data_IF_072033893218
#
_entry.id   IF_072033893218
#
_cell.length_a   1.000
_cell.length_b   1.000
_cell.length_c   1.000
_cell.angle_alpha   90.00
_cell.angle_beta   90.00
_cell.angle_gamma   90.00
#
_symmetry.space_group_name_H-M   'P 1'
#
loop_
_entity.id
_entity.type
_entity.pdbx_description
1 polymer ?
#
# COMPACT_ATOMS: atom_id res chain seq x y z
N UNK A 1 26.22 -25.97 -28.77
CA UNK A 1 26.36 -25.05 -27.73
C UNK A 1 25.77 -24.06 -28.74
N UNK A 2 25.05 -22.91 -28.67
CA UNK A 2 24.41 -22.24 -29.31
C UNK A 2 25.14 -20.98 -29.43
N UNK A 3 25.32 -20.53 -30.65
CA UNK A 3 26.28 -19.40 -30.65
C UNK A 3 25.38 -17.81 -29.90
N UNK A 4 26.20 -17.02 -30.24
CA UNK A 4 25.80 -16.00 -29.41
C UNK A 4 24.36 -15.32 -30.21
N UNK A 5 24.56 -14.92 -31.82
CA UNK A 5 23.59 -14.89 -32.72
C UNK A 5 22.69 -15.56 -32.51
N UNK A 6 22.58 -17.26 -32.51
CA UNK A 6 21.44 -17.81 -32.35
C UNK A 6 20.42 -17.86 -30.89
N UNK A 7 21.39 -17.66 -29.90
CA UNK A 7 20.96 -17.40 -28.81
C UNK A 7 20.09 -15.95 -28.43
N UNK A 8 20.71 -14.94 -29.15
CA UNK A 8 19.78 -13.77 -29.28
C UNK A 8 18.36 -13.55 -30.11
N UNK A 9 18.67 -14.44 -31.29
CA UNK A 9 17.44 -15.10 -32.26
C UNK A 9 16.37 -16.08 -31.70
N UNK A 10 16.74 -16.88 -30.80
CA UNK A 10 16.25 -17.36 -29.82
C UNK A 10 15.45 -16.55 -28.66
N UNK A 11 16.26 -15.60 -27.92
CA UNK A 11 15.30 -14.86 -27.02
C UNK A 11 14.60 -13.72 -27.56
N UNK A 12 14.76 -13.22 -28.84
CA UNK A 12 14.51 -12.21 -29.29
C UNK A 12 12.49 -12.80 -29.99
N UNK A 13 12.38 -14.18 -30.42
CA UNK A 13 11.50 -15.19 -31.08
C UNK A 13 10.76 -15.61 -29.61
N UNK A 14 10.98 -15.37 -28.85
CA UNK A 14 10.42 -15.98 -27.55
C UNK A 14 8.64 -15.35 -27.26
N UNK A 15 7.61 -16.50 -28.09
CA UNK A 15 6.25 -15.57 -27.65
C UNK A 15 5.98 -15.60 -26.25
N UNK A 16 5.74 -14.10 -25.39
CA UNK A 16 5.26 -13.82 -24.84
C UNK A 16 4.04 -14.39 -24.22
N UNK A 17 3.36 -14.72 -23.01
CA UNK A 17 1.60 -15.58 -22.99
C UNK A 17 1.27 -14.21 -22.85
N UNK A 18 1.36 -13.07 -22.31
CA UNK A 18 0.70 -12.07 -22.28
C UNK A 18 0.33 -11.07 -23.54
N UNK A 19 1.64 -11.63 -24.71
CA UNK A 19 1.83 -10.99 -26.11
C UNK A 19 0.55 -10.32 -27.17
N UNK A 20 -0.36 -10.99 -26.52
CA UNK A 20 -2.04 -10.84 -27.37
C UNK A 20 -2.81 -9.88 -27.52
N UNK A 21 -2.20 -8.74 -26.95
CA UNK A 21 -2.93 -7.55 -27.19
C UNK A 21 -2.14 -6.50 -27.56
N UNK A 22 -1.05 -5.76 -27.59
CA UNK A 22 0.08 -4.52 -27.81
C UNK A 22 1.17 -5.15 -29.05
N UNK A 23 0.39 -5.62 -30.42
CA UNK A 23 1.44 -5.18 -31.09
C UNK A 23 1.17 -3.29 -32.14
N UNK A 24 2.05 -2.64 -31.06
CA UNK A 24 1.84 -1.30 -31.64
C UNK A 24 3.27 -1.25 -32.30
N UNK A 25 3.73 -2.25 -32.72
CA UNK A 25 5.44 -2.08 -33.28
C UNK A 25 6.64 -0.86 -33.03
N UNK A 26 5.81 -0.96 -31.45
CA UNK A 26 7.46 -0.62 -30.94
C UNK A 26 8.03 -1.93 -30.42
N UNK A 27 9.39 -2.09 -30.77
CA UNK A 27 10.44 -2.58 -30.51
C UNK A 27 10.34 -2.40 -28.83
N UNK A 28 9.87 -2.93 -28.12
CA UNK A 28 10.35 -3.31 -26.61
C UNK A 28 11.64 -2.70 -26.42
N UNK A 29 12.05 -2.12 -25.40
CA UNK A 29 13.54 -1.55 -24.78
C UNK A 29 14.18 -2.73 -23.92
N UNK A 30 13.72 -3.93 -23.82
CA UNK A 30 14.07 -5.19 -23.26
C UNK A 30 13.97 -6.16 -24.72
N UNK A 31 15.28 -7.08 -24.91
CA UNK A 31 15.30 -8.18 -25.69
C UNK A 31 14.09 -9.14 -25.13
N UNK A 32 13.63 -9.30 -24.32
CA UNK A 32 12.37 -10.01 -23.91
C UNK A 32 11.60 -9.21 -23.36
N UNK A 33 10.55 -9.05 -24.55
CA UNK A 33 9.37 -8.34 -23.89
C UNK A 33 8.45 -9.08 -22.53
N UNK A 34 8.87 -8.59 -21.72
CA UNK A 34 8.10 -8.56 -20.22
C UNK A 34 6.76 -7.56 -20.24
N UNK A 35 6.08 -8.71 -21.35
CA UNK A 35 4.40 -8.23 -20.63
C UNK A 35 3.73 -8.74 -19.44
N UNK A 36 3.68 -8.05 -18.18
CA UNK A 36 2.90 -8.16 -16.90
C UNK A 36 1.68 -7.98 -17.77
N UNK A 37 0.68 -8.67 -17.07
CA UNK A 37 -0.50 -8.75 -17.27
C UNK A 37 -0.85 -7.45 -16.03
N UNK A 38 -1.53 -6.97 -16.89
CA UNK A 38 -1.81 -5.58 -16.31
C UNK A 38 -3.38 -5.79 -15.91
N UNK A 39 -4.04 -5.14 -14.61
CA UNK A 39 -5.34 -5.25 -14.72
C UNK A 39 -5.89 -4.40 -15.08
N UNK A 40 -7.43 -4.68 -15.93
CA UNK A 40 -8.22 -3.48 -16.74
C UNK A 40 -8.40 -2.18 -15.48
N UNK A 41 -9.02 -1.54 -16.34
CA UNK A 41 -9.64 -0.69 -15.30
C UNK A 41 -10.96 -0.84 -14.39
N UNK A 42 -11.83 -2.02 -15.03
CA UNK A 42 -12.86 -2.46 -14.37
C UNK A 42 -12.43 -3.32 -12.84
N UNK A 43 -11.28 -4.25 -12.97
CA UNK A 43 -10.61 -4.82 -12.05
C UNK A 43 -9.88 -4.01 -11.11
N UNK A 44 -9.69 -3.11 -11.72
CA UNK A 44 -8.65 -2.42 -10.38
C UNK A 44 -9.95 -1.32 -9.37
N UNK A 45 -10.92 -1.10 -10.52
CA UNK A 45 -12.48 -0.14 -9.69
C UNK A 45 -12.99 -1.20 -8.74
N UNK A 46 -12.76 -2.83 -8.93
CA UNK A 46 -13.45 -3.48 -8.03
C UNK A 46 -12.44 -3.62 -6.94
N UNK A 47 -11.21 -3.97 -6.97
CA UNK A 47 -10.09 -3.83 -5.89
C UNK A 47 -9.88 -3.24 -4.93
N UNK A 48 -10.27 -1.89 -5.61
CA UNK A 48 -10.28 -0.46 -4.99
C UNK A 48 -11.57 -0.04 -4.52
N UNK A 49 -12.64 -0.80 -4.37
CA UNK A 49 -14.33 -0.45 -4.47
C UNK A 49 -14.10 0.53 -3.08
N UNK A 50 -13.29 0.11 -2.17
CA UNK A 50 -13.46 0.92 -0.62
C UNK A 50 -12.68 2.14 -1.20
N UNK A 51 -11.94 2.89 -1.98
CA UNK A 51 -11.36 4.12 -2.49
C UNK A 51 -12.25 4.78 -3.17
N UNK A 52 -13.68 4.14 -3.60
CA UNK A 52 -14.58 4.86 -4.55
C UNK A 52 -14.71 6.82 -3.70
N UNK A 53 -15.08 7.21 -5.49
CA UNK A 53 -15.34 8.49 -4.45
C UNK A 53 -16.40 8.94 -3.58
N UNK A 54 -17.56 7.70 -3.45
CA UNK A 54 -18.40 7.59 -2.97
C UNK A 54 -18.48 7.17 -1.61
N UNK A 55 -17.18 6.84 -1.25
CA UNK A 55 -16.66 5.89 -0.04
C UNK A 55 -15.68 7.89 0.33
N UNK A 56 -16.53 7.56 1.95
CA UNK A 56 -16.07 9.01 2.79
C UNK A 56 -14.39 7.96 3.17
N UNK A 57 -13.53 10.22 2.98
CA UNK A 57 -12.18 9.62 3.47
C UNK A 57 -11.52 10.76 4.62
N UNK A 58 -11.36 9.98 5.51
CA UNK A 58 -10.98 10.87 6.76
C UNK A 58 -9.27 11.81 6.35
N UNK A 59 -9.54 12.97 6.51
CA UNK A 59 -8.22 13.95 5.98
C UNK A 59 -9.14 14.62 4.62
N UNK A 60 -9.99 14.14 3.99
CA UNK A 60 -10.76 14.84 3.09
C UNK A 60 -12.15 15.48 3.15
N UNK A 61 -13.09 14.74 3.90
CA UNK A 61 -14.76 14.58 3.96
C UNK A 61 -14.48 15.14 5.72
N UNK A 62 -13.79 15.26 7.11
CA UNK A 62 -14.11 15.16 8.06
C UNK A 62 -14.11 16.77 8.38
N UNK A 63 -13.67 17.41 7.77
CA UNK A 63 -13.52 19.18 7.86
C UNK A 63 -14.68 19.65 7.24
N UNK A 64 -15.53 19.00 6.29
CA UNK A 64 -16.64 19.51 5.42
C UNK A 64 -18.00 18.67 6.71
N UNK A 65 -17.77 18.05 7.78
CA UNK A 65 -18.82 17.43 8.78
C UNK A 65 -18.41 16.73 9.82
N UNK A 66 -18.72 17.44 10.36
CA UNK A 66 -17.94 17.55 11.64
C UNK A 66 -18.62 15.74 12.67
N UNK A 67 -19.90 15.34 12.35
CA UNK A 67 -20.32 14.44 12.19
C UNK A 67 -19.16 12.44 12.13
N UNK A 68 -18.75 13.20 10.94
CA UNK A 68 -18.21 12.28 10.18
C UNK A 68 -16.99 11.49 10.57
N UNK A 69 -16.09 12.79 11.48
CA UNK A 69 -15.04 13.02 12.54
C UNK A 69 -15.19 12.56 13.72
N UNK A 70 -16.04 12.86 14.23
CA UNK A 70 -16.52 11.61 15.22
C UNK A 70 -16.92 10.74 15.70
N UNK A 71 -17.62 10.22 14.48
CA UNK A 71 -18.16 8.81 14.40
C UNK A 71 -16.94 7.81 13.88
N UNK A 72 -16.04 8.53 13.11
CA UNK A 72 -14.86 7.53 12.66
C UNK A 72 -13.68 7.30 14.16
N UNK A 73 -13.64 8.80 14.86
CA UNK A 73 -12.96 8.45 16.33
C UNK A 73 -13.53 7.57 17.00
N UNK A 74 -15.15 7.29 17.02
CA UNK A 74 -15.69 6.69 17.78
C UNK A 74 -15.29 4.85 17.55
N UNK A 75 -15.80 4.65 16.40
CA UNK A 75 -15.36 3.37 15.98
C UNK A 75 -14.00 3.04 15.98
N UNK A 76 -13.29 3.86 15.56
CA UNK A 76 -11.86 3.55 15.55
C UNK A 76 -11.04 3.06 17.17
N UNK A 77 -11.67 4.17 18.00
CA UNK A 77 -11.57 3.80 19.65
C UNK A 77 -12.39 2.07 19.98
N UNK A 78 -13.38 1.72 19.43
CA UNK A 78 -13.97 0.50 19.66
C UNK A 78 -13.31 -0.69 19.28
N UNK A 79 -12.45 -0.48 17.78
CA UNK A 79 -11.53 -1.51 16.88
C UNK A 79 -10.22 -1.97 17.63
N UNK A 80 -9.58 -0.46 18.66
CA UNK A 80 -8.59 -0.23 19.33
C UNK A 80 -8.63 -1.73 20.38
N UNK A 81 -9.75 -1.21 20.92
CA UNK A 81 -10.12 -1.97 22.01
C UNK A 81 -10.25 -3.59 21.86
N UNK A 82 -10.91 -3.88 20.38
CA UNK A 82 -10.39 -5.55 20.26
C UNK A 82 -9.15 -6.04 19.93
N UNK A 83 -8.61 -4.92 19.22
CA UNK A 83 -7.00 -5.37 19.37
C UNK A 83 -6.45 -6.25 17.31
N UNK A 84 -7.94 -6.68 16.72
CA UNK A 84 -7.57 -7.82 15.75
C UNK A 84 -7.03 -6.15 14.40
N UNK A 85 -5.55 -7.14 14.19
CA UNK A 85 -4.61 -5.84 13.17
C UNK A 85 -5.27 -5.90 12.03
N UNK A 86 -6.20 -6.91 11.38
CA UNK A 86 -6.63 -7.19 10.48
C UNK A 86 -8.27 -5.84 9.93
N UNK A 87 -8.80 -6.01 11.16
CA UNK A 87 -10.16 -5.37 10.97
C UNK A 87 -9.48 -3.32 11.19
N UNK A 88 -8.05 -2.86 12.12
CA UNK A 88 -7.89 -2.05 12.28
C UNK A 88 -7.11 -1.43 10.58
N UNK A 89 -6.78 -2.68 9.54
CA UNK A 89 -5.85 -2.39 8.54
C UNK A 89 -7.10 -2.47 7.51
N UNK A 90 -8.58 -2.65 7.54
CA UNK A 90 -9.77 -2.85 7.13
C UNK A 90 -9.80 -1.16 7.47
N UNK A 91 -10.37 -0.77 8.80
CA UNK A 91 -10.38 0.24 8.71
C UNK A 91 -10.02 2.09 8.67
N UNK A 92 -8.31 1.49 8.45
CA UNK A 92 -6.97 2.09 7.93
C UNK A 92 -7.23 2.70 6.55
N UNK A 93 -8.18 1.75 5.66
CA UNK A 93 -8.33 2.34 3.85
C UNK A 93 -8.71 3.46 3.83
N UNK A 94 -9.38 4.15 4.36
CA UNK A 94 -10.24 5.34 3.99
C UNK A 94 -9.55 6.08 5.33
N UNK A 95 -8.55 6.23 5.63
CA UNK A 95 -7.69 6.90 6.24
C UNK A 95 -7.79 6.60 7.70
N UNK A 96 -7.27 7.53 9.00
CA UNK A 96 -7.05 7.24 10.08
C UNK A 96 -7.40 8.79 10.70
N UNK A 97 -7.96 8.86 12.02
CA UNK A 97 -8.53 10.07 12.38
C UNK A 97 -7.20 10.53 13.25
N UNK A 98 -6.93 11.88 12.88
CA UNK A 98 -5.41 12.29 13.69
C UNK A 98 -5.41 11.95 15.28
N UNK A 99 -5.93 12.03 16.14
CA UNK A 99 -6.41 11.56 17.62
C UNK A 99 -5.82 9.95 17.83
N UNK A 100 -6.00 9.31 17.23
CA UNK A 100 -5.94 7.90 17.42
C UNK A 100 -4.88 7.04 15.93
N UNK A 101 -4.57 7.62 15.03
CA UNK A 101 -4.12 7.19 14.00
C UNK A 101 -2.48 6.69 14.24
N UNK A 102 -1.79 6.98 15.70
CA UNK A 102 -0.39 6.20 16.02
C UNK A 102 -0.80 5.11 16.26
N UNK A 103 -1.59 5.22 17.53
CA UNK A 103 -2.73 3.82 18.04
C UNK A 103 -2.86 2.70 16.95
N UNK A 104 -3.53 2.76 15.75
CA UNK A 104 -4.18 2.38 14.95
C UNK A 104 -3.08 1.35 14.20
N UNK A 105 -1.90 2.70 13.62
CA UNK A 105 -1.02 1.88 13.36
C UNK A 105 0.17 0.44 13.55
N UNK A 106 0.30 1.28 15.53
CA UNK A 106 1.02 0.25 16.42
C UNK A 106 -0.07 -0.97 16.54
N UNK A 107 -1.35 -0.76 16.11
CA UNK A 107 -2.19 -1.94 16.27
C UNK A 107 -2.40 -3.18 14.85
N UNK A 108 -1.92 -2.19 14.16
CA UNK A 108 -1.81 -2.84 12.78
C UNK A 108 -0.56 -3.82 12.37
N UNK A 109 0.68 -3.19 13.12
CA UNK A 109 1.95 -3.54 13.21
C UNK A 109 2.34 -4.74 14.20
N UNK A 110 1.24 -4.65 15.10
CA UNK A 110 1.27 -5.39 16.25
C UNK A 110 2.95 -4.94 17.38
N UNK A 111 2.74 -4.07 17.20
CA UNK A 111 3.86 -3.24 17.94
C UNK A 111 3.44 -2.16 19.24
N UNK A 112 3.98 -2.72 20.01
CA UNK A 112 3.59 -2.31 21.57
C UNK A 112 4.86 -1.20 22.32
N UNK A 113 4.34 -0.19 22.31
CA UNK A 113 5.68 0.96 22.69
C UNK A 113 5.28 1.32 24.30
N UNK A 114 6.29 0.90 24.94
CA UNK A 114 6.75 0.89 26.49
C UNK A 114 7.53 1.38 26.62
N UNK A 115 7.76 1.91 28.01
CA UNK A 115 8.66 2.73 28.68
C UNK A 115 10.25 2.39 28.05
N UNK A 116 10.44 1.29 28.33
CA UNK A 116 11.88 0.77 27.85
C UNK A 116 12.29 1.49 26.07
N UNK A 117 11.02 1.72 25.25
CA UNK A 117 11.42 1.98 23.60
C UNK A 117 11.73 3.43 23.82
N UNK A 118 11.00 4.31 24.71
CA UNK A 118 11.02 5.64 25.01
C UNK A 118 12.39 5.88 25.81
N UNK A 119 12.96 4.76 26.54
CA UNK A 119 14.56 5.09 26.99
C UNK A 119 15.39 4.72 26.01
N UNK A 120 15.10 3.71 25.38
CA UNK A 120 16.02 3.27 24.42
C UNK A 120 16.15 4.52 23.36
N UNK A 121 14.97 5.00 22.63
CA UNK A 121 15.03 5.87 21.88
C UNK A 121 15.99 7.34 22.24
N UNK A 122 15.85 7.92 23.86
CA UNK A 122 16.09 8.73 24.25
C UNK A 122 18.16 8.17 24.35
N UNK A 123 18.21 7.29 24.22
CA UNK A 123 19.62 7.31 24.42
C UNK A 123 20.35 7.34 23.42
N UNK A 124 19.52 6.63 21.75
CA UNK A 124 20.31 6.78 20.41
C UNK A 124 20.24 8.16 20.39
N UNK A 125 19.30 8.97 20.62
CA UNK A 125 19.34 10.35 20.12
C UNK A 125 20.83 11.30 21.12
N UNK A 126 20.67 10.89 22.06
CA UNK A 126 21.74 11.12 22.81
C UNK A 126 23.13 11.07 22.46
N UNK A 127 23.40 9.99 21.87
CA UNK A 127 24.54 9.27 21.02
C UNK A 127 24.72 9.85 19.67
N UNK A 128 23.23 9.66 18.96
CA UNK A 128 23.76 10.58 18.00
C UNK A 128 24.25 12.21 17.64
N UNK A 129 24.04 12.60 18.53
CA UNK A 129 24.08 14.37 19.11
C UNK A 129 25.86 14.45 19.33
N UNK A 130 26.56 13.41 19.76
CA UNK A 130 27.91 13.36 19.95
C UNK A 130 29.09 13.23 19.04
N UNK A 131 27.69 13.15 17.60
CA UNK A 131 28.72 12.80 16.36
C UNK A 131 28.97 13.91 15.68
#
# INVERSE_FOLDING_TARGET
LYDAEELLELITSMPHPNASSINNGMQSWALCPLQLQTPTANELRRFFADLAPEMRQTGLDDEMRTWFAEERQRVGKILLGHGYAAMLAHFAKTGCPGGIRGRVWCGILQVGIGERDYSYYASLVAESARV
#
